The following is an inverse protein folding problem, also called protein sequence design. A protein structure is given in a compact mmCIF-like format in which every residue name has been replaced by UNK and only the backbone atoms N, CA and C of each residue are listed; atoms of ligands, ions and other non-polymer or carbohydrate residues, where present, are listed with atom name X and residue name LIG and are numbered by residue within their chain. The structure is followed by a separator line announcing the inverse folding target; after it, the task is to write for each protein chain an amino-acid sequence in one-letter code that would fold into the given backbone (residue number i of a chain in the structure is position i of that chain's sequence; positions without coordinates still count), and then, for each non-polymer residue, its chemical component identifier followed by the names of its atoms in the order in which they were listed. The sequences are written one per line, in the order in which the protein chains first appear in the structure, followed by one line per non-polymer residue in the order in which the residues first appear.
data_IF_131909866405
#
_entry.id   IF_131909866405
#
_cell.length_a   1.000
_cell.length_b   1.000
_cell.length_c   1.000
_cell.angle_alpha   90.00
_cell.angle_beta   90.00
_cell.angle_gamma   90.00
#
_symmetry.space_group_name_H-M   'P 1'
#
loop_
_entity.id
_entity.type
_entity.pdbx_description
1 polymer ?
#
# COMPACT_ATOMS: atom_id res chain seq x y z
N UNK A 1 -10.10 25.49 -42.89
CA UNK A 1 -8.17 25.54 -42.06
C UNK A 1 -8.37 25.86 -41.01
N UNK A 2 -9.74 25.49 -40.02
CA UNK A 2 -10.31 25.85 -38.69
C UNK A 2 -10.52 24.91 -38.25
N UNK A 3 -10.17 23.77 -37.86
CA UNK A 3 -10.36 22.54 -36.62
C UNK A 3 -9.05 21.81 -36.35
N UNK A 4 -8.65 22.05 -35.57
CA UNK A 4 -7.58 21.16 -35.12
C UNK A 4 -7.29 21.38 -33.46
N UNK A 5 -7.49 22.08 -32.61
CA UNK A 5 -7.01 22.42 -31.01
C UNK A 5 -8.25 22.43 -29.93
N UNK A 6 -9.07 22.03 -30.25
CA UNK A 6 -10.31 21.60 -29.20
C UNK A 6 -10.45 20.17 -28.28
N UNK A 7 -9.63 19.53 -28.56
CA UNK A 7 -10.02 18.16 -28.21
C UNK A 7 -8.35 17.74 -26.82
N UNK A 8 -7.98 18.82 -26.61
CA UNK A 8 -6.80 18.43 -25.42
C UNK A 8 -6.88 19.12 -24.63
N UNK A 9 -8.35 19.21 -23.57
CA UNK A 9 -8.89 19.58 -22.76
C UNK A 9 -9.15 18.61 -21.09
N UNK A 10 -8.68 17.94 -21.23
CA UNK A 10 -8.94 16.36 -20.83
C UNK A 10 -8.27 15.41 -20.45
N UNK A 11 -6.66 15.59 -20.66
CA UNK A 11 -5.42 15.09 -20.33
C UNK A 11 -5.12 15.81 -19.19
N UNK A 12 -5.20 15.63 -17.73
CA UNK A 12 -4.57 16.12 -16.89
C UNK A 12 -2.98 16.37 -16.90
N UNK A 13 -2.71 17.64 -17.29
CA UNK A 13 -1.43 17.63 -17.85
C UNK A 13 -0.53 17.35 -16.72
N UNK A 14 0.80 16.26 -17.03
CA UNK A 14 1.58 15.91 -15.97
C UNK A 14 2.20 16.84 -15.72
N UNK A 15 2.65 17.41 -14.30
CA UNK A 15 3.49 18.33 -13.86
C UNK A 15 4.57 17.80 -13.95
N UNK A 16 5.97 18.43 -14.23
CA UNK A 16 7.00 17.57 -13.87
C UNK A 16 7.65 17.81 -12.58
N UNK A 17 8.14 17.63 -11.94
CA UNK A 17 8.55 17.98 -10.37
C UNK A 17 9.93 18.38 -10.04
N UNK A 18 10.58 18.96 -9.97
CA UNK A 18 11.68 19.66 -10.20
C UNK A 18 12.76 18.82 -8.93
N UNK A 19 13.22 17.98 -9.32
CA UNK A 19 13.98 17.42 -8.24
C UNK A 19 15.65 17.91 -8.47
N UNK A 20 16.21 18.56 -7.32
CA UNK A 20 17.65 18.76 -7.47
C UNK A 20 18.75 17.64 -7.14
N UNK A 21 19.88 18.06 -7.41
CA UNK A 21 21.18 17.09 -6.98
C UNK A 21 21.17 16.67 -5.16
N UNK A 22 20.74 18.39 -4.86
CA UNK A 22 20.97 18.56 -3.31
C UNK A 22 19.68 17.51 -2.67
N UNK A 23 18.49 17.43 -3.08
CA UNK A 23 17.56 16.82 -2.45
C UNK A 23 17.81 15.55 -2.53
N UNK A 24 18.31 14.85 -3.77
CA UNK A 24 18.38 13.82 -3.72
C UNK A 24 19.97 12.99 -3.01
N UNK A 25 20.88 13.94 -3.06
CA UNK A 25 21.87 13.60 -2.01
C UNK A 25 21.33 13.67 -0.68
N UNK A 26 20.73 14.22 0.00
CA UNK A 26 20.17 14.70 1.08
C UNK A 26 19.47 12.99 1.44
N UNK A 27 18.18 12.88 0.63
CA UNK A 27 17.67 11.69 0.83
C UNK A 27 18.41 10.59 1.08
N UNK A 28 19.65 10.40 0.13
CA UNK A 28 20.45 9.61 0.53
C UNK A 28 21.26 9.04 1.62
N UNK A 29 21.76 10.54 2.50
CA UNK A 29 22.19 10.74 3.33
C UNK A 29 21.17 10.38 4.50
N UNK A 30 20.20 10.51 4.70
CA UNK A 30 18.99 10.13 6.02
C UNK A 30 18.49 9.01 5.57
N UNK A 31 18.42 8.29 4.28
CA UNK A 31 17.83 6.82 4.66
C UNK A 31 19.33 5.68 4.83
N UNK A 32 20.42 6.07 4.73
CA UNK A 32 21.16 5.44 5.39
C UNK A 32 21.40 4.92 6.69
N UNK A 33 21.14 6.13 7.38
CA UNK A 33 20.94 5.71 8.73
C UNK A 33 19.89 4.89 9.56
N UNK A 34 19.61 4.67 8.43
CA UNK A 34 17.92 3.69 8.71
C UNK A 34 18.37 2.20 8.93
N UNK A 35 18.84 1.67 7.65
CA UNK A 35 19.20 0.57 7.47
C UNK A 35 20.91 0.11 7.75
N UNK A 36 20.67 -0.43 9.10
CA UNK A 36 22.10 -0.92 9.68
C UNK A 36 22.91 -1.55 8.74
N UNK A 37 24.12 -1.22 8.38
CA UNK A 37 25.58 -2.10 7.77
C UNK A 37 24.71 -2.09 7.08
N UNK A 38 24.12 -1.38 5.93
CA UNK A 38 24.03 -1.36 4.34
C UNK A 38 25.68 -1.18 3.77
N UNK A 39 25.49 -1.90 2.65
CA UNK A 39 26.94 -2.40 2.09
C UNK A 39 27.22 -3.17 1.13
N UNK A 40 28.43 -3.68 0.72
CA UNK A 40 28.53 -4.43 -0.45
C UNK A 40 28.04 -6.53 -0.13
N UNK A 41 28.17 -6.54 0.94
CA UNK A 41 27.37 -7.32 1.69
C UNK A 41 25.70 -7.65 1.20
N UNK A 42 24.93 -6.85 0.84
CA UNK A 42 23.51 -6.76 0.08
C UNK A 42 23.11 -6.73 -1.02
N UNK A 43 22.30 -7.36 -1.24
CA UNK A 43 21.70 -7.32 -2.71
C UNK A 43 20.41 -6.35 -3.09
N UNK A 44 20.54 -5.82 -3.76
CA UNK A 44 18.50 -5.11 -4.11
C UNK A 44 18.00 -5.74 -4.99
N UNK A 45 16.74 -5.90 -5.01
CA UNK A 45 15.92 -6.44 -6.02
C UNK A 45 15.35 -5.09 -6.58
N UNK A 46 15.73 -4.60 -7.62
CA UNK A 46 15.21 -3.38 -8.47
C UNK A 46 13.91 -4.13 -9.48
N UNK A 47 12.43 -3.60 -9.07
CA UNK A 47 11.86 -4.35 -10.15
C UNK A 47 10.51 -3.44 -10.26
N UNK A 48 10.50 -2.46 -9.55
CA UNK A 48 9.59 -0.91 -9.97
C UNK A 48 10.34 -0.17 -11.59
N UNK A 49 9.55 0.26 -11.74
CA UNK A 49 10.05 1.56 -13.12
C UNK A 49 10.69 2.18 -12.89
N UNK A 50 11.83 2.84 -13.01
CA UNK A 50 13.20 3.69 -12.78
C UNK A 50 12.01 5.29 -12.84
N UNK A 51 11.06 5.16 -13.48
CA UNK A 51 10.34 6.85 -13.49
C UNK A 51 9.57 7.34 -11.90
N UNK A 52 9.58 6.17 -11.70
CA UNK A 52 8.85 6.44 -10.29
C UNK A 52 9.73 6.65 -9.08
N UNK A 53 9.97 7.90 -8.60
CA UNK A 53 10.88 8.67 -7.74
C UNK A 53 11.21 7.57 -6.26
N UNK A 54 10.23 6.64 -6.16
CA UNK A 54 10.54 5.93 -4.99
C UNK A 54 11.51 5.14 -5.80
N UNK A 55 11.52 4.36 -6.51
CA UNK A 55 13.15 3.16 -7.10
C UNK A 55 14.17 4.50 -7.36
N UNK A 56 14.10 5.00 -8.08
CA UNK A 56 15.04 6.07 -8.13
C UNK A 56 15.64 6.33 -7.04
N UNK A 57 15.13 6.89 -6.19
CA UNK A 57 15.87 6.91 -4.50
C UNK A 57 16.30 5.88 -4.02
N UNK A 58 15.72 4.56 -3.89
CA UNK A 58 16.51 3.50 -3.83
C UNK A 58 17.34 3.08 -4.12
N UNK A 59 17.32 2.84 -5.44
CA UNK A 59 18.75 2.47 -6.67
C UNK A 59 19.74 3.52 -6.22
N UNK A 60 19.54 4.93 -6.27
CA UNK A 60 20.34 5.96 -5.57
C UNK A 60 21.20 5.58 -4.53
N UNK A 61 20.35 5.15 -3.13
CA UNK A 61 20.98 4.60 -1.89
C UNK A 61 21.85 3.50 -2.06
N UNK A 62 21.08 2.95 -2.79
CA UNK A 62 22.31 1.35 -3.13
C UNK A 62 23.15 1.35 -4.19
N UNK A 63 23.34 2.33 -4.84
CA UNK A 63 24.74 2.67 -5.91
C UNK A 63 25.83 3.23 -4.95
N UNK A 64 25.14 4.36 -4.36
CA UNK A 64 26.28 4.95 -3.17
C UNK A 64 27.12 3.93 -1.99
N UNK A 65 25.60 3.22 -1.60
CA UNK A 65 26.62 2.34 -0.50
C UNK A 65 26.75 1.29 -1.10
N UNK A 66 27.36 0.74 -2.36
CA UNK A 66 27.80 -0.10 -2.88
C UNK A 66 27.11 -1.15 -2.58
N UNK A 67 25.83 -1.65 -3.00
CA UNK A 67 25.13 -2.62 -3.05
C UNK A 67 25.19 -2.83 -4.45
N UNK A 68 24.77 -4.48 -4.44
CA UNK A 68 24.59 -4.74 -5.85
C UNK A 68 22.96 -4.88 -6.04
N UNK A 69 22.64 -4.45 -7.55
CA UNK A 69 21.38 -4.50 -7.92
C UNK A 69 21.15 -5.60 -9.10
N UNK A 70 20.15 -6.19 -8.75
CA UNK A 70 19.68 -6.82 -9.33
C UNK A 70 18.53 -6.42 -10.08
N UNK A 71 18.10 -6.66 -11.53
CA UNK A 71 16.99 -6.16 -12.08
C UNK A 71 16.19 -7.23 -12.40
N UNK A 72 14.67 -6.86 -12.41
CA UNK A 72 13.51 -8.08 -12.42
C UNK A 72 12.40 -6.89 -12.64
N UNK A 73 10.95 -7.78 -13.34
CA UNK A 73 10.08 -6.90 -12.66
C UNK A 73 8.80 -7.33 -11.98
N UNK A 74 7.93 -7.36 -11.57
CA UNK A 74 6.86 -7.99 -10.64
C UNK A 74 6.02 -9.17 -11.61
N UNK A 75 6.18 -9.15 -12.43
CA UNK A 75 5.79 -10.19 -13.42
C UNK A 75 6.64 -11.22 -13.84
N UNK A 76 7.67 -11.02 -13.30
CA UNK A 76 8.94 -12.27 -13.14
C UNK A 76 9.35 -12.08 -12.38
N UNK A 77 8.88 -11.76 -11.58
CA UNK A 77 9.99 -11.83 -9.66
C UNK A 77 9.47 -12.88 -9.14
N UNK A 78 8.53 -13.67 -9.08
CA UNK A 78 8.52 -14.79 -8.15
C UNK A 78 8.18 -16.77 -9.63
N UNK A 79 8.58 -17.50 -9.25
CA UNK A 79 8.53 -18.73 -9.66
C UNK A 79 6.89 -18.60 -10.33
N UNK A 80 6.25 -18.17 -9.28
CA UNK A 80 4.90 -18.45 -9.64
C UNK A 80 4.58 -17.34 -11.03
N UNK A 81 5.14 -16.38 -11.50
CA UNK A 81 4.21 -15.38 -11.69
C UNK A 81 4.30 -15.34 -13.32
N UNK A 82 3.16 -14.78 -13.55
CA UNK A 82 2.60 -14.92 -15.21
C UNK A 82 3.85 -14.42 -16.71
N UNK A 83 4.68 -13.90 -16.59
CA UNK A 83 5.50 -13.78 -17.42
C UNK A 83 6.38 -14.67 -17.58
N UNK A 84 6.85 -15.62 -16.17
CA UNK A 84 7.74 -16.51 -16.12
C UNK A 84 7.42 -17.68 -17.30
N UNK A 85 8.29 -18.60 -18.11
CA UNK A 85 8.29 -19.56 -18.61
C UNK A 85 8.07 -20.90 -17.38
N UNK A 86 6.65 -21.65 -17.88
CA UNK A 86 6.47 -22.51 -16.70
C UNK A 86 7.75 -23.43 -15.88
N UNK A 87 8.35 -23.77 -15.57
CA UNK A 87 9.29 -24.40 -14.84
C UNK A 87 10.92 -23.94 -14.81
N UNK A 88 10.51 -22.93 -15.16
CA UNK A 88 12.12 -21.62 -14.75
C UNK A 88 11.81 -21.09 -13.47
N UNK A 89 13.02 -20.41 -13.00
CA UNK A 89 12.70 -19.80 -11.72
C UNK A 89 12.69 -18.33 -11.92
N UNK A 90 12.07 -17.53 -10.92
CA UNK A 90 11.94 -15.99 -11.00
C UNK A 90 13.15 -15.57 -10.32
N UNK A 91 13.20 -14.60 -10.57
CA UNK A 91 14.09 -13.08 -10.29
C UNK A 91 14.96 -13.19 -9.05
N UNK A 92 13.33 -13.42 -8.07
CA UNK A 92 13.87 -13.25 -6.54
C UNK A 92 14.89 -14.98 -6.18
N UNK A 93 14.08 -15.63 -6.77
CA UNK A 93 14.88 -17.49 -6.62
C UNK A 93 16.32 -17.54 -7.15
N UNK A 94 16.57 -16.49 -7.70
CA UNK A 94 18.03 -16.57 -8.91
C UNK A 94 18.66 -15.61 -8.15
N UNK A 95 18.36 -14.32 -7.97
CA UNK A 95 19.50 -13.75 -7.46
C UNK A 95 19.39 -13.27 -5.92
N UNK A 96 18.28 -13.80 -5.22
CA UNK A 96 18.48 -13.85 -4.11
C UNK A 96 18.49 -12.64 -2.70
N UNK A 97 17.88 -12.25 -3.30
CA UNK A 97 18.15 -10.45 -2.25
C UNK A 97 17.98 -10.13 -1.01
N UNK A 98 19.04 -9.33 -0.69
CA UNK A 98 18.64 -9.18 0.56
C UNK A 98 17.68 -8.15 1.05
N UNK A 99 17.78 -6.98 0.24
CA UNK A 99 17.22 -5.84 0.56
C UNK A 99 15.77 -5.53 -0.61
N UNK A 100 14.89 -5.11 -0.45
CA UNK A 100 13.97 -5.00 -1.64
C UNK A 100 12.91 -3.83 -1.18
N UNK A 101 12.68 -2.87 -1.92
CA UNK A 101 11.16 -1.78 -1.58
C UNK A 101 9.88 -2.97 -2.73
N UNK A 102 9.19 -2.19 -1.45
CA UNK A 102 7.62 -2.63 -2.12
C UNK A 102 6.69 -1.95 -2.46
N UNK A 103 5.26 -2.41 -2.68
CA UNK A 103 4.40 -1.54 -2.54
C UNK A 103 3.03 -2.39 -2.35
N UNK A 104 1.95 -1.65 -1.05
CA UNK A 104 0.74 -2.66 -0.83
C UNK A 104 0.85 -3.92 -1.39
N UNK A 105 -0.36 -3.38 -2.82
CA UNK A 105 -0.74 -4.84 -3.35
C UNK A 105 0.41 -5.63 -4.00
N UNK A 106 1.59 -5.39 -4.37
CA UNK A 106 2.87 -6.85 -4.11
C UNK A 106 2.89 -7.60 -2.71
N UNK A 107 2.61 -6.88 -1.93
CA UNK A 107 2.45 -7.67 -0.32
C UNK A 107 1.28 -8.22 -0.35
N UNK A 108 0.09 -7.84 -0.72
CA UNK A 108 -0.77 -8.32 -0.50
C UNK A 108 -1.24 -9.92 -1.40
N UNK A 109 -0.27 -9.32 -2.68
CA UNK A 109 -0.40 -10.54 -3.37
C UNK A 109 1.14 -11.88 -2.73
N UNK A 110 1.79 -11.67 -2.17
CA UNK A 110 2.90 -12.44 -1.56
C UNK A 110 1.75 -12.90 -0.39
N UNK A 111 0.87 -12.47 0.60
CA UNK A 111 0.28 -12.71 1.68
C UNK A 111 -0.90 -14.29 0.44
N UNK A 112 -1.57 -13.43 -0.32
CA UNK A 112 -2.31 -14.33 -0.57
C UNK A 112 -1.76 -15.21 -1.59
N UNK A 113 -0.47 -15.35 -2.35
CA UNK A 113 0.38 -16.21 -2.82
C UNK A 113 0.67 -17.89 -1.65
N UNK A 114 1.33 -17.25 -0.29
CA UNK A 114 1.33 -17.97 1.09
C UNK A 114 0.13 -18.79 1.06
N UNK A 115 -1.41 -17.78 1.25
CA UNK A 115 -1.89 -18.87 2.00
C UNK A 115 -2.55 -19.93 0.81
N UNK A 116 -2.50 -19.92 -0.37
CA UNK A 116 -3.00 -20.55 -1.66
C UNK A 116 -2.17 -21.72 -1.48
N UNK A 117 -0.16 -21.71 -0.76
CA UNK A 117 -0.02 -22.62 -0.95
C UNK A 117 0.06 -23.26 0.77
N UNK A 118 -0.36 -22.70 1.51
CA UNK A 118 -0.95 -23.22 2.81
C UNK A 118 -1.99 -24.33 2.76
N UNK A 119 -2.99 -23.42 1.94
CA UNK A 119 -4.35 -24.18 1.72
C UNK A 119 -4.15 -25.60 0.66
N UNK A 120 -3.56 -25.95 -0.29
CA UNK A 120 -2.81 -26.75 -0.80
C UNK A 120 -2.40 -28.24 -0.45
N UNK A 121 -1.07 -27.67 0.47
CA UNK A 121 -0.71 -28.69 1.49
C UNK A 121 -1.64 -29.44 2.39
N UNK A 122 -2.84 -28.77 3.09
CA UNK A 122 -4.19 -29.77 3.22
C UNK A 122 -4.47 -29.23 4.69
N UNK A 123 -4.80 -29.74 5.25
CA UNK A 123 -5.54 -29.18 6.61
C UNK A 123 -5.08 -29.29 7.87
N UNK A 124 -4.03 -30.68 7.60
CA UNK A 124 -3.19 -30.38 9.14
C UNK A 124 -2.20 -29.48 9.24
N UNK A 125 -1.45 -29.00 7.52
CA UNK A 125 -0.81 -28.12 7.49
C UNK A 125 -0.72 -26.76 8.17
N UNK A 126 -2.16 -26.69 7.15
CA UNK A 126 -3.16 -25.16 7.52
C UNK A 126 -3.32 -24.52 9.12
N UNK A 127 -3.62 -26.02 9.99
CA UNK A 127 -3.64 -26.30 11.69
C UNK A 127 -2.32 -25.79 11.79
N UNK A 128 -1.08 -26.46 11.84
CA UNK A 128 -0.17 -25.98 12.00
C UNK A 128 0.32 -24.71 11.35
N UNK A 129 0.09 -24.21 10.51
CA UNK A 129 0.27 -22.68 10.13
C UNK A 129 -0.68 -21.62 11.20
N UNK A 130 -1.53 -22.08 11.49
CA UNK A 130 -2.42 -21.17 12.30
C UNK A 130 -2.08 -21.06 13.47
N UNK A 131 -1.70 -22.43 14.04
CA UNK A 131 -0.93 -22.67 15.81
C UNK A 131 0.34 -21.78 15.77
N UNK A 132 0.93 -21.60 14.63
CA UNK A 132 2.54 -21.56 14.71
C UNK A 132 2.75 -19.98 14.41
N UNK A 133 1.61 -19.60 13.77
CA UNK A 133 1.54 -17.77 13.30
C UNK A 133 1.03 -17.21 14.40
N UNK A 134 -0.32 -17.98 15.35
CA UNK A 134 -0.64 -17.40 16.38
C UNK A 134 0.31 -17.07 17.62
N UNK A 135 1.43 -18.32 17.46
CA UNK A 135 2.35 -17.99 18.83
C UNK A 135 3.41 -16.94 18.80
N UNK A 136 3.98 -17.11 17.35
CA UNK A 136 4.73 -16.14 17.16
C UNK A 136 4.21 -14.80 17.07
N UNK A 137 2.52 -14.52 16.83
CA UNK A 137 2.10 -13.42 17.27
C UNK A 137 2.20 -12.97 18.83
N UNK A 138 1.85 -13.97 19.81
CA UNK A 138 1.82 -13.74 20.94
C UNK A 138 2.85 -13.45 21.59
N UNK A 139 3.76 -13.83 21.02
CA UNK A 139 5.31 -13.38 21.23
C UNK A 139 5.86 -12.19 20.94
N UNK A 140 5.19 -11.37 19.91
CA UNK A 140 5.50 -10.35 19.46
C UNK A 140 4.76 -8.87 20.25
N UNK A 141 3.49 -9.75 20.53
CA UNK A 141 2.27 -8.82 21.63
C UNK A 141 2.82 -9.03 23.33
N UNK A 142 4.14 -9.75 23.39
CA UNK A 142 4.56 -9.80 24.95
C UNK A 142 3.76 -10.89 25.42
N UNK A 143 2.65 -11.37 25.14
CA UNK A 143 1.89 -12.54 26.03
C UNK A 143 3.08 -13.78 26.26
N UNK A 144 2.38 -14.43 27.44
CA UNK A 144 3.47 -15.45 28.03
C UNK A 144 2.62 -16.67 26.90
N UNK A 145 1.96 -16.94 26.34
CA UNK A 145 1.79 -17.85 25.33
C UNK A 145 2.30 -17.98 24.41
N UNK A 146 3.57 -16.90 23.95
CA UNK A 146 4.20 -16.41 22.71
C UNK A 146 5.54 -18.00 22.86
N UNK A 147 5.50 -17.98 21.15
CA UNK A 147 6.94 -19.03 21.24
C UNK A 147 7.90 -18.92 21.60
N UNK A 148 8.37 -19.26 22.32
CA UNK A 148 9.72 -19.82 23.60
C UNK A 148 10.81 -19.84 22.16
N UNK A 149 12.38 -20.07 22.24
CA UNK A 149 13.71 -20.20 21.75
C UNK A 149 13.46 -20.97 21.27
N UNK A 150 12.99 -22.49 21.38
CA UNK A 150 12.94 -24.03 20.97
C UNK A 150 11.95 -24.25 20.30
N UNK A 151 10.92 -23.66 20.23
CA UNK A 151 9.42 -23.60 19.34
C UNK A 151 9.78 -22.56 18.14
N UNK A 152 10.32 -21.75 18.38
CA UNK A 152 10.77 -20.63 17.57
C UNK A 152 11.49 -21.41 16.24
N UNK A 153 12.31 -21.92 16.53
CA UNK A 153 13.10 -22.87 15.78
C UNK A 153 12.72 -23.92 14.86
N UNK A 154 11.62 -24.95 15.71
CA UNK A 154 10.90 -25.62 14.98
C UNK A 154 9.55 -24.84 14.17
N UNK A 155 9.04 -23.84 14.29
CA UNK A 155 8.17 -22.84 13.30
C UNK A 155 8.75 -22.74 12.12
N UNK A 156 10.40 -21.99 12.61
CA UNK A 156 11.06 -21.40 11.76
C UNK A 156 11.13 -22.46 10.17
N UNK A 157 11.77 -23.47 10.49
CA UNK A 157 12.68 -24.57 9.92
C UNK A 157 11.31 -25.77 9.27
N UNK A 158 10.28 -25.36 9.57
CA UNK A 158 9.30 -26.45 9.14
C UNK A 158 7.85 -25.29 8.09
N UNK A 159 7.80 -23.72 8.77
CA UNK A 159 6.35 -23.31 8.31
C UNK A 159 7.09 -22.05 7.54
N UNK A 160 7.82 -21.88 8.38
CA UNK A 160 8.39 -20.33 7.65
C UNK A 160 9.70 -20.54 6.70
N UNK A 161 10.37 -21.45 6.93
CA UNK A 161 11.78 -21.53 5.66
C UNK A 161 11.07 -22.08 4.44
N UNK A 162 9.87 -22.58 3.93
CA UNK A 162 9.36 -22.83 2.72
C UNK A 162 8.69 -20.93 2.13
N UNK A 163 8.79 -20.67 3.02
CA UNK A 163 7.41 -19.30 3.24
C UNK A 163 8.79 -18.15 2.44
N UNK A 164 9.66 -18.21 3.19
CA UNK A 164 11.06 -17.45 3.14
C UNK A 164 12.18 -17.80 1.68
N UNK A 165 11.71 -18.49 1.23
CA UNK A 165 12.16 -19.27 -0.39
C UNK A 165 11.72 -18.78 -1.05
N UNK A 166 10.31 -18.91 -1.43
CA UNK A 166 10.15 -17.70 -2.24
C UNK A 166 10.14 -16.69 -2.23
N UNK A 167 10.55 -15.65 -1.65
CA UNK A 167 11.24 -14.05 -1.67
C UNK A 167 12.87 -14.87 -1.55
N UNK A 168 13.43 -16.14 -1.92
CA UNK A 168 15.11 -15.88 -1.99
C UNK A 168 15.73 -16.61 -0.71
N UNK A 169 14.82 -16.02 0.29
CA UNK A 169 15.24 -16.56 1.61
C UNK A 169 16.43 -15.55 2.46
N UNK A 170 16.84 -14.89 1.72
CA UNK A 170 17.99 -14.44 1.87
C UNK A 170 17.74 -12.25 2.43
N UNK A 171 16.46 -11.70 2.10
CA UNK A 171 15.68 -11.16 2.60
C UNK A 171 15.88 -10.53 4.10
N UNK A 172 16.27 -9.48 4.22
CA UNK A 172 16.85 -9.00 6.15
C UNK A 172 15.52 -8.10 6.06
N UNK A 173 15.28 -6.62 4.90
CA UNK A 173 14.25 -5.71 5.06
C UNK A 173 13.62 -5.63 4.08
N UNK A 174 12.30 -5.61 4.21
CA UNK A 174 11.60 -4.83 3.36
C UNK A 174 11.11 -3.52 3.50
N UNK A 175 11.38 -2.63 2.62
CA UNK A 175 10.67 -0.83 2.64
C UNK A 175 9.05 -0.92 2.21
N UNK A 176 8.21 -0.72 2.26
CA UNK A 176 7.13 -1.08 1.89
C UNK A 176 6.15 0.85 1.52
N UNK A 177 6.33 1.47 0.56
CA UNK A 177 5.64 2.49 0.11
C UNK A 177 4.92 3.34 -1.25
N UNK A 178 4.44 4.02 -1.13
CA UNK A 178 3.86 4.33 -2.42
C UNK A 178 2.34 4.41 -2.36
N UNK A 179 1.46 3.97 -1.14
CA UNK A 179 0.39 3.69 -0.96
C UNK A 179 -0.61 3.34 0.53
N UNK A 180 -1.62 3.50 1.05
CA UNK A 180 -1.65 2.62 2.62
C UNK A 180 -1.54 1.35 2.91
N UNK A 181 -0.38 0.20 3.61
CA UNK A 181 -0.38 -0.84 3.78
C UNK A 181 -1.82 -0.89 5.18
N UNK A 182 -2.15 -1.87 4.75
CA UNK A 182 -3.13 -2.44 6.03
C UNK A 182 -2.31 -3.41 7.14
N UNK A 183 -2.31 -2.70 8.40
CA UNK A 183 -2.01 -3.21 9.64
C UNK A 183 -1.87 -4.38 9.83
N UNK A 184 -2.99 -5.86 9.24
CA UNK A 184 -2.59 -7.15 8.95
C UNK A 184 -1.75 -7.67 8.18
N UNK A 185 -1.67 -7.36 6.92
CA UNK A 185 -0.80 -7.71 6.22
C UNK A 185 0.56 -6.93 6.25
N UNK A 186 0.81 -5.82 7.51
CA UNK A 186 2.29 -5.80 7.10
C UNK A 186 2.57 -7.05 8.89
N UNK A 187 1.81 -7.09 9.60
CA UNK A 187 1.97 -7.64 10.80
C UNK A 187 1.89 -9.24 9.57
N UNK A 188 1.18 -9.63 9.09
CA UNK A 188 1.26 -11.21 8.62
C UNK A 188 2.61 -11.21 7.78
N UNK A 189 3.21 -10.30 7.08
CA UNK A 189 4.65 -10.44 6.02
C UNK A 189 6.07 -10.77 7.37
N UNK A 190 5.53 -9.66 8.35
CA UNK A 190 6.57 -9.35 9.22
C UNK A 190 6.62 -10.56 10.28
N UNK A 191 5.72 -11.54 10.50
CA UNK A 191 5.54 -13.08 10.70
C UNK A 191 5.98 -13.81 9.78
N UNK A 192 5.54 -14.08 8.63
CA UNK A 192 6.05 -15.15 7.72
C UNK A 192 7.31 -15.22 7.20
N UNK A 193 7.84 -14.31 6.66
CA UNK A 193 9.31 -14.05 6.11
C UNK A 193 9.64 -13.30 7.79
N UNK A 194 9.68 -12.93 8.40
CA UNK A 194 10.63 -13.17 9.92
C UNK A 194 11.41 -11.98 9.67
N UNK A 195 10.96 -11.10 9.12
CA UNK A 195 12.34 -9.71 8.89
C UNK A 195 11.08 -8.76 9.08
N UNK A 196 12.19 -7.43 9.53
CA UNK A 196 11.31 -6.07 9.23
C UNK A 196 10.54 -6.00 8.05
N UNK A 197 9.32 -5.34 8.35
CA UNK A 197 8.80 -4.89 6.92
C UNK A 197 8.61 -3.41 7.20
N UNK A 198 9.03 -2.37 7.32
CA UNK A 198 9.14 -1.14 7.27
C UNK A 198 7.93 -0.48 6.77
N UNK A 199 6.94 1.22 7.06
CA UNK A 199 6.67 1.68 6.13
C UNK A 199 7.18 2.83 6.02
N UNK A 200 7.48 3.20 4.69
CA UNK A 200 7.97 4.51 3.69
C UNK A 200 6.73 6.03 3.87
N UNK A 201 6.55 7.02 4.27
CA UNK A 201 6.33 8.04 3.66
C UNK A 201 7.19 8.96 2.92
N UNK A 202 6.59 9.51 1.70
CA UNK A 202 7.30 10.39 1.17
C UNK A 202 6.23 10.69 -0.50
N UNK A 203 6.38 11.51 -1.18
CA UNK A 203 5.82 12.64 -2.33
C UNK A 203 7.04 12.38 -3.48
N UNK A 204 6.63 12.60 -4.46
CA UNK A 204 7.78 12.85 -5.55
C UNK A 204 8.52 14.48 -5.29
N UNK A 205 7.45 15.08 -4.34
CA UNK A 205 7.78 16.52 -3.89
C UNK A 205 8.23 16.76 -2.65
N UNK A 206 8.98 15.92 -2.59
CA UNK A 206 9.56 15.36 -1.09
C UNK A 206 10.76 14.26 -1.63
N UNK A 207 11.16 14.12 -2.68
CA UNK A 207 12.21 13.33 -3.27
C UNK A 207 12.44 12.21 -2.73
N UNK A 208 11.19 11.13 -2.96
CA UNK A 208 10.63 10.13 -1.87
C UNK A 208 10.78 10.34 -0.70
N UNK A 209 11.34 10.86 0.01
CA UNK A 209 11.66 11.15 1.56
C UNK A 209 11.12 12.27 2.79
N UNK A 210 10.16 11.59 3.54
CA UNK A 210 9.82 12.24 4.48
C UNK A 210 9.99 11.66 6.01
N UNK A 211 9.10 10.41 5.95
CA UNK A 211 9.34 9.72 7.34
C UNK A 211 9.14 7.93 7.06
N UNK A 212 9.91 7.17 7.71
CA UNK A 212 10.15 5.80 7.19
C UNK A 212 10.24 5.29 8.64
N UNK A 213 9.83 3.64 9.21
CA UNK A 213 9.61 2.92 10.06
C UNK A 213 11.50 3.02 9.70
N UNK A 214 12.08 2.76 11.42
CA UNK A 214 13.18 2.04 11.35
C UNK A 214 13.39 0.61 11.58
N UNK A 215 14.40 0.26 11.02
CA UNK A 215 14.69 -1.24 10.83
C UNK A 215 14.16 -2.14 12.00
N UNK A 216 14.24 -1.74 13.29
CA UNK A 216 13.39 -2.68 14.43
C UNK A 216 12.50 -2.45 14.68
N UNK A 217 12.02 -1.47 14.62
CA UNK A 217 10.05 -1.40 14.64
C UNK A 217 9.47 -2.26 13.81
N UNK A 218 8.77 -2.68 14.88
CA UNK A 218 8.00 -3.81 14.53
C UNK A 218 6.25 -3.29 14.64
N UNK A 219 6.07 -2.20 14.90
CA UNK A 219 4.97 -1.47 15.22
C UNK A 219 4.01 -1.49 13.66
N UNK A 220 2.89 -1.70 13.41
CA UNK A 220 1.98 -1.39 11.99
C UNK A 220 1.27 -0.21 12.14
N UNK A 221 0.72 0.31 10.95
CA UNK A 221 -0.34 1.05 10.75
C UNK A 221 0.20 2.32 11.24
N UNK A 222 1.12 2.85 10.90
CA UNK A 222 2.12 3.90 11.20
C UNK A 222 3.26 3.26 10.26
N UNK A 223 3.95 5.15 9.83
CA UNK A 223 4.82 5.22 9.23
C UNK A 223 6.49 5.10 10.04
N UNK A 224 6.35 6.02 10.99
CA UNK A 224 7.96 6.08 11.39
C UNK A 224 8.04 7.67 11.55
N UNK A 225 9.38 8.16 12.09
CA UNK A 225 9.61 8.88 12.71
C UNK A 225 10.52 9.74 11.36
N UNK A 226 10.06 11.20 11.50
CA UNK A 226 10.62 11.98 10.47
C UNK A 226 12.49 11.38 9.95
N UNK A 227 12.60 11.76 8.58
CA UNK A 227 13.76 11.48 8.61
C UNK A 227 15.18 12.52 8.49
N UNK A 228 15.75 12.28 9.23
CA UNK A 228 17.17 13.05 9.65
C UNK A 228 17.24 14.54 8.48
N UNK A 229 17.51 14.47 7.40
CA UNK A 229 17.02 15.59 6.52
C UNK A 229 15.91 16.18 6.33
N UNK A 230 14.41 15.69 7.28
CA UNK A 230 13.07 16.36 7.19
C UNK A 230 12.41 16.62 8.38
N UNK A 231 11.72 18.29 8.15
CA UNK A 231 10.84 18.56 9.44
C UNK A 231 9.88 18.35 9.12
N UNK A 232 8.49 17.56 10.37
CA UNK A 232 7.38 17.70 9.80
C UNK A 232 7.21 18.05 11.14
N UNK A 233 5.59 19.17 10.41
CA UNK A 233 4.54 19.75 11.16
C UNK A 233 3.15 19.43 10.95
N UNK A 234 2.37 19.26 11.77
CA UNK A 234 0.88 19.63 11.49
C UNK A 234 0.46 20.80 11.38
N UNK A 235 -0.77 20.62 10.82
CA UNK A 235 -1.35 21.73 10.62
C UNK A 235 -3.19 21.63 10.76
N UNK A 236 -3.64 22.20 11.45
CA UNK A 236 -5.37 21.79 12.23
C UNK A 236 -5.91 22.12 10.15
N UNK A 237 -6.54 21.50 9.93
CA UNK A 237 -7.96 21.31 9.07
C UNK A 237 -9.37 21.74 9.30
N UNK A 238 -9.70 22.74 9.71
CA UNK A 238 -10.75 22.82 10.26
C UNK A 238 -12.24 22.43 9.98
N UNK A 239 -11.74 22.57 8.56
CA UNK A 239 -13.65 22.32 7.52
C UNK A 239 -13.55 20.27 7.65
N UNK A 240 -12.07 19.58 7.94
CA UNK A 240 -12.30 18.23 7.92
C UNK A 240 -12.42 17.75 9.15
N UNK A 241 -12.57 19.00 10.12
CA UNK A 241 -12.63 18.56 11.98
C UNK A 241 -11.22 17.71 12.02
N UNK A 242 -9.88 18.12 11.90
CA UNK A 242 -8.74 17.49 12.22
C UNK A 242 -7.59 18.56 12.90
N UNK A 243 -7.62 18.38 14.13
CA UNK A 243 -7.07 19.55 14.61
C UNK A 243 -5.57 19.19 15.48
N UNK A 244 -4.61 20.00 15.43
CA UNK A 244 -3.60 19.66 16.47
C UNK A 244 -3.76 19.64 17.89
N UNK A 245 -5.30 20.25 18.17
CA UNK A 245 -5.38 20.02 19.49
C UNK A 245 -6.49 18.36 19.52
N UNK A 246 -6.70 17.81 19.00
CA UNK A 246 -6.78 16.23 19.10
C UNK A 246 -6.64 15.66 20.09
N UNK A 247 -6.99 14.96 20.83
CA UNK A 247 -6.38 14.44 21.61
C UNK A 247 -7.21 12.86 21.83
N UNK A 248 -5.91 11.31 21.81
CA UNK A 248 -4.99 11.18 22.77
C UNK A 248 -3.50 11.83 21.73
N UNK A 249 -4.32 11.89 19.90
CA UNK A 249 -2.98 12.00 19.20
C UNK A 249 -3.61 13.27 18.59
N UNK A 250 -2.43 14.61 18.21
CA UNK A 250 -2.92 15.50 17.38
C UNK A 250 -3.04 14.88 15.91
N UNK A 251 -4.43 16.09 15.16
CA UNK A 251 -4.39 15.13 13.66
C UNK A 251 -4.52 16.72 12.85
N UNK A 252 -3.64 16.60 11.64
CA UNK A 252 -4.10 17.22 10.68
C UNK A 252 -3.30 17.54 8.90
N UNK A 253 -3.32 18.66 8.68
CA UNK A 253 -2.52 17.96 7.28
C UNK A 253 -0.68 18.26 8.07
N UNK A 254 -0.22 16.97 7.11
CA UNK A 254 1.17 17.20 7.05
C UNK A 254 1.97 18.34 6.47
N UNK A 255 2.90 18.77 7.05
CA UNK A 255 3.31 19.15 6.08
C UNK A 255 5.31 19.76 6.68
N UNK A 256 5.59 18.91 4.99
CA UNK A 256 7.10 18.75 5.04
C UNK A 256 8.29 19.86 4.38
N UNK A 257 8.71 20.21 5.75
CA UNK A 257 10.26 21.16 5.19
C UNK A 257 11.47 20.31 5.57
N UNK A 258 12.68 20.97 4.94
CA UNK A 258 13.95 20.67 5.18
C UNK A 258 14.62 20.11 3.81
N UNK A 259 15.72 19.29 3.83
CA UNK A 259 16.90 19.14 2.06
C UNK A 259 15.92 18.77 1.21
N UNK A 260 14.72 17.51 1.60
CA UNK A 260 14.70 16.90 0.88
C UNK A 260 13.46 17.83 0.10
N UNK A 261 12.90 18.87 0.31
CA UNK A 261 11.82 19.58 -0.96
C UNK A 261 12.47 20.15 -1.70
N UNK A 262 11.96 19.74 -2.95
CA UNK A 262 11.98 19.49 -4.43
C UNK A 262 11.53 21.18 -4.41
N UNK A 263 12.29 21.67 -5.83
CA UNK A 263 12.13 23.54 -6.16
C UNK A 263 10.58 23.64 -6.77
N UNK A 264 9.56 22.53 -6.81
CA UNK A 264 8.62 22.82 -7.15
C UNK A 264 7.92 22.28 -8.82
N UNK A 265 7.74 22.67 -9.26
CA UNK A 265 6.77 22.43 -11.07
C UNK A 265 7.13 23.21 -11.89
N UNK A 266 7.85 22.30 -12.88
CA UNK A 266 8.54 22.87 -13.90
C UNK A 266 7.74 23.58 -14.94
N UNK A 267 8.15 24.75 -15.68
CA UNK A 267 6.89 25.77 -15.93
C UNK A 267 5.68 26.38 -15.02
N UNK A 268 5.41 25.67 -13.87
CA UNK A 268 3.99 26.21 -13.14
C UNK A 268 4.70 26.84 -12.10
N UNK A 269 5.22 27.99 -12.01
CA UNK A 269 5.12 28.77 -10.71
C UNK A 269 3.95 29.19 -10.11
N UNK A 270 2.86 29.25 -10.71
CA UNK A 270 1.76 29.88 -9.44
C UNK A 270 1.36 28.19 -9.12
N UNK A 271 1.21 27.29 -9.37
CA UNK A 271 0.86 25.88 -8.48
C UNK A 271 1.72 26.08 -7.47
N UNK A 272 3.51 26.32 -7.85
CA UNK A 272 4.76 25.45 -6.98
C UNK A 272 3.82 26.99 -5.62
N UNK A 273 3.77 27.96 -5.98
CA UNK A 273 3.60 29.15 -4.78
C UNK A 273 2.43 28.50 -3.86
N UNK A 274 1.63 27.61 -4.49
CA UNK A 274 0.76 27.70 -3.62
C UNK A 274 0.55 26.32 -2.60
N UNK A 275 1.34 25.53 -3.22
CA UNK A 275 1.56 24.43 -1.94
C UNK A 275 2.93 24.55 -1.73
N UNK A 276 4.00 25.36 -1.48
CA UNK A 276 5.53 25.51 -1.40
C UNK A 276 5.50 26.82 -1.05
N UNK A 277 6.21 26.69 0.28
CA UNK A 277 5.85 28.66 1.67
C UNK A 277 7.44 28.46 1.89
N UNK A 278 7.57 29.28 2.15
CA UNK A 278 9.23 29.54 2.74
C UNK A 278 8.81 30.37 4.25
N UNK A 279 9.42 29.66 5.51
CA UNK A 279 8.66 30.54 6.91
C UNK A 279 9.92 31.46 6.90
N UNK A 280 10.26 32.07 7.81
CA UNK A 280 10.99 33.52 8.39
C UNK A 280 11.90 32.96 8.76
N UNK A 281 12.29 32.00 8.87
CA UNK A 281 13.21 31.31 8.80
C UNK A 281 14.39 30.70 7.83
N UNK A 282 13.74 30.70 6.62
CA UNK A 282 14.05 30.24 5.08
C UNK A 282 13.90 28.94 4.61
N UNK A 283 13.74 28.07 6.08
CA UNK A 283 12.80 26.84 5.43
C UNK A 283 11.70 26.57 4.64
N UNK A 284 11.85 26.29 3.30
CA UNK A 284 10.90 25.58 2.27
C UNK A 284 10.06 24.45 2.74
N UNK A 285 8.73 24.83 3.29
CA UNK A 285 7.78 24.00 3.31
C UNK A 285 7.03 23.34 1.92
N UNK A 286 6.52 22.25 2.43
CA UNK A 286 5.76 21.86 1.02
C UNK A 286 4.10 21.03 2.06
N UNK A 287 3.46 21.60 1.21
CA UNK A 287 2.02 21.31 2.09
C UNK A 287 1.49 20.25 0.77
N UNK A 288 1.14 18.73 1.80
CA UNK A 288 1.33 17.45 1.52
C UNK A 288 -0.47 17.32 0.65
N UNK A 289 -1.21 18.09 1.42
CA UNK A 289 -2.22 17.59 0.68
C UNK A 289 -3.06 16.41 1.63
N UNK A 290 -2.24 15.97 2.55
CA UNK A 290 -2.53 14.43 3.16
C UNK A 290 -2.87 14.82 4.60
N UNK A 291 -3.70 13.92 5.29
CA UNK A 291 -3.63 14.12 6.68
C UNK A 291 -3.33 13.24 7.38
N UNK A 292 -2.38 13.62 8.62
CA UNK A 292 -1.65 12.83 9.49
C UNK A 292 -2.13 12.80 11.06
N UNK A 293 -2.08 12.09 11.65
CA UNK A 293 -1.31 12.40 12.82
C UNK A 293 -0.09 11.64 13.67
N UNK A 294 0.71 12.41 15.03
CA UNK A 294 1.55 11.99 15.56
C UNK A 294 0.90 11.00 16.69
N UNK A 295 2.37 10.01 17.10
CA UNK A 295 1.59 9.08 18.25
C UNK A 295 2.90 9.73 18.90
N UNK A 296 2.53 9.38 20.56
CA UNK A 296 3.41 9.88 21.76
C UNK A 296 5.13 9.84 21.31
N UNK A 297 5.47 9.01 20.58
CA UNK A 297 7.21 8.68 20.18
C UNK A 297 7.35 9.53 19.79
N UNK A 298 6.43 10.30 18.98
CA UNK A 298 7.27 10.98 17.30
C UNK A 298 7.01 11.05 16.16
N UNK A 299 6.20 9.21 16.12
CA UNK A 299 6.30 8.83 14.96
C UNK A 299 5.06 8.70 14.10
N UNK A 300 5.38 8.93 12.43
CA UNK A 300 3.64 10.06 12.00
C UNK A 300 2.82 8.56 11.68
N UNK A 301 1.71 8.44 11.51
CA UNK A 301 0.98 7.93 10.98
C UNK A 301 0.12 8.87 9.75
N UNK A 302 -0.23 8.26 9.06
CA UNK A 302 -0.73 8.89 7.47
C UNK A 302 -2.14 8.33 7.64
N UNK A 303 -3.17 9.15 8.10
CA UNK A 303 -4.83 8.67 7.74
C UNK A 303 -5.17 8.77 6.48
N UNK A 304 -5.09 9.58 5.76
CA UNK A 304 -5.21 10.08 4.39
C UNK A 304 -4.94 11.42 3.08
N UNK A 305 -5.51 11.17 2.36
CA UNK A 305 -5.37 12.12 1.19
C UNK A 305 -6.70 13.19 1.50
N UNK A 306 -6.75 14.55 2.02
CA UNK A 306 -7.56 15.69 1.92
C UNK A 306 -8.81 15.40 1.21
N UNK A 307 -8.74 14.67 -0.42
CA UNK A 307 -9.46 14.82 -1.11
C UNK A 307 -10.22 13.79 -1.56
N UNK A 308 -9.48 12.65 -0.61
CA UNK A 308 -9.82 11.29 -0.59
C UNK A 308 -10.90 11.08 0.89
N UNK A 309 -11.04 11.99 1.64
CA UNK A 309 -11.68 12.21 2.59
C UNK A 309 -13.17 12.46 2.35
N UNK A 310 -14.18 11.81 2.76
CA UNK A 310 -15.58 12.07 2.21
C UNK A 310 -16.17 12.59 3.66
N UNK A 311 -17.06 13.73 4.01
CA UNK A 311 -17.85 13.50 5.00
C UNK A 311 -19.11 13.53 4.56
N UNK A 312 -19.78 12.24 5.07
CA UNK A 312 -20.99 11.79 5.01
C UNK A 312 -22.30 12.70 5.69
N UNK A 313 -23.76 12.44 4.91
CA UNK A 313 -24.51 12.84 5.08
C UNK A 313 -24.79 13.50 6.91
N UNK A 314 -24.75 12.31 7.94
CA UNK A 314 -24.45 12.61 8.97
C UNK A 314 -23.41 13.21 9.81
N UNK A 315 -22.15 13.88 9.18
CA UNK A 315 -21.01 14.65 9.82
C UNK A 315 -20.11 13.47 9.65
N UNK A 316 -20.30 12.17 9.66
CA UNK A 316 -18.73 11.53 10.00
C UNK A 316 -17.61 11.43 8.71
N UNK A 317 -16.31 11.23 9.00
CA UNK A 317 -16.11 11.26 7.89
C UNK A 317 -15.32 10.14 7.64
N UNK A 318 -15.31 9.58 6.26
CA UNK A 318 -14.59 8.43 5.87
C UNK A 318 -13.24 8.78 5.10
N UNK A 319 -12.25 7.68 5.56
CA UNK A 319 -10.85 7.74 4.77
C UNK A 319 -11.07 6.50 3.84
N UNK A 320 -11.44 6.88 2.67
CA UNK A 320 -11.42 6.01 1.26
C UNK A 320 -10.34 5.05 1.33
N UNK A 321 -9.32 5.98 1.33
CA UNK A 321 -7.88 5.00 1.10
C UNK A 321 -7.75 3.80 2.33
N UNK A 322 -8.14 4.37 3.19
CA UNK A 322 -7.62 3.34 4.79
C UNK A 322 -8.86 1.96 4.27
N UNK A 323 -9.90 2.46 4.62
CA UNK A 323 -11.39 1.40 3.79
C UNK A 323 -10.37 0.52 3.22
N UNK A 324 -10.64 0.65 1.67
CA UNK A 324 -9.91 0.19 1.15
C UNK A 324 -8.87 -0.63 1.10
N UNK A 325 -7.79 -0.14 1.98
CA UNK A 325 -6.74 -0.87 2.37
C UNK A 325 -7.30 -1.87 3.28
N UNK A 326 -7.67 -2.00 4.07
CA UNK A 326 -8.87 -2.76 5.01
C UNK A 326 -9.27 -3.87 4.54
N UNK A 327 -10.30 -3.42 3.28
CA UNK A 327 -11.09 -4.00 2.42
C UNK A 327 -10.42 -4.83 1.54
N UNK A 328 -9.08 -4.51 1.02
CA UNK A 328 -8.06 -5.98 0.32
C UNK A 328 -7.83 -7.20 0.68
N UNK A 329 -7.95 -7.20 2.26
CA UNK A 329 -7.64 -8.45 2.68
C UNK A 329 -8.54 -9.46 2.40
N UNK A 330 -9.60 -9.40 1.81
CA UNK A 330 -10.32 -10.13 1.67
C UNK A 330 -9.88 -11.24 0.69
N UNK A 331 -10.04 -12.60 0.63
CA UNK A 331 -9.82 -13.49 -0.55
C UNK A 331 -10.53 -13.11 -1.75
N UNK A 332 -11.55 -12.53 -1.75
CA UNK A 332 -12.42 -12.47 -3.27
C UNK A 332 -12.24 -10.78 -3.63
N UNK A 333 -11.63 -9.83 -2.85
CA UNK A 333 -10.76 -8.83 -3.97
C UNK A 333 -9.15 -8.82 -4.46
N UNK A 334 -9.32 -8.79 -5.93
CA UNK A 334 -8.16 -8.43 -6.28
C UNK A 334 -7.92 -6.78 -6.34
N UNK A 335 -8.89 -6.20 -7.06
CA UNK A 335 -8.83 -4.56 -6.75
C UNK A 335 -10.50 -4.09 -5.95
N UNK A 336 -9.92 -3.20 -5.33
CA UNK A 336 -11.81 -2.53 -4.71
C UNK A 336 -11.07 -0.92 -4.90
N UNK A 337 -12.39 -0.10 -5.08
CA UNK A 337 -12.51 1.02 -5.25
C UNK A 337 -13.69 1.38 -3.85
N UNK A 338 -13.53 1.98 -3.36
CA UNK A 338 -14.93 2.28 -2.06
C UNK A 338 -15.14 3.79 -2.62
N UNK A 339 -16.50 4.60 -2.78
CA UNK A 339 -16.67 5.37 -2.91
C UNK A 339 -17.93 6.06 -1.88
N UNK A 340 -17.90 7.05 -2.04
CA UNK A 340 -18.71 7.88 -1.08
C UNK A 340 -19.55 9.35 -1.23
N UNK A 341 -20.67 9.40 -1.25
CA UNK A 341 -21.29 10.74 -1.91
C UNK A 341 -21.47 11.29 -0.68
N UNK A 342 -21.82 12.50 -0.51
CA UNK A 342 -21.83 13.26 0.47
C UNK A 342 -23.16 13.54 1.16
N UNK A 343 -24.07 13.20 0.13
CA UNK A 343 -25.25 13.35 0.04
C UNK A 343 -26.23 12.04 1.09
N UNK A 344 -25.09 10.90 0.95
CA UNK A 344 -25.78 9.71 1.60
C UNK A 344 -25.09 9.49 3.04
N UNK A 345 -25.70 8.54 3.30
CA UNK A 345 -25.21 8.08 5.33
C UNK A 345 -24.55 6.79 5.05
N UNK A 346 -24.22 6.58 3.93
CA UNK A 346 -23.22 5.04 3.81
C UNK A 346 -21.79 5.14 2.21
N UNK A 347 -21.37 4.52 2.48
CA UNK A 347 -20.37 4.00 1.37
C UNK A 347 -20.44 2.70 0.57
N UNK A 348 -20.22 2.84 -0.83
CA UNK A 348 -20.80 1.81 -1.50
C UNK A 348 -19.24 1.89 -2.01
N UNK A 349 -19.13 0.04 -2.48
CA UNK A 349 -17.70 -0.19 -3.61
C UNK A 349 -18.28 -1.06 -4.71
N UNK A 350 -17.11 -0.46 -5.77
CA UNK A 350 -16.61 -1.55 -6.94
C UNK A 350 -15.66 -2.59 -6.58
N UNK A 351 -15.65 -3.55 -6.82
CA UNK A 351 -14.91 -5.08 -6.16
C UNK A 351 -14.66 -5.87 -7.38
N UNK A 352 -13.20 -5.46 -7.81
CA UNK A 352 -13.11 -6.95 -8.98
C UNK A 352 -12.39 -8.10 -7.95
N UNK A 353 -13.40 -9.20 -8.31
CA UNK A 353 -12.65 -10.95 -7.79
C UNK A 353 -11.82 -11.27 -8.48
N UNK A 354 -11.06 -12.01 -7.44
CA UNK A 354 -10.27 -12.96 -8.56
C UNK A 354 -11.12 -14.17 -8.83
N UNK A 355 -10.75 -14.25 -10.16
CA UNK A 355 -11.86 -14.98 -11.07
C UNK A 355 -11.73 -16.42 -10.58
N UNK A 356 -10.51 -17.04 -10.26
CA UNK A 356 -10.67 -18.35 -10.01
C UNK A 356 -10.78 -18.93 -8.34
N UNK A 357 -10.95 -17.33 -7.15
CA UNK A 357 -11.44 -17.72 -6.24
C UNK A 357 -13.36 -17.64 -6.53
N UNK A 358 -13.42 -16.57 -7.52
CA UNK A 358 -15.41 -16.82 -7.32
C UNK A 358 -15.55 -17.89 -7.94
N UNK A 359 -15.04 -18.72 -9.21
CA UNK A 359 -15.36 -19.79 -10.15
C UNK A 359 -15.36 -20.61 -8.80
N UNK A 360 -14.63 -21.19 -8.12
CA UNK A 360 -14.48 -22.42 -7.25
C UNK A 360 -15.28 -22.54 -6.09
N UNK A 361 -16.23 -20.53 -5.50
CA UNK A 361 -17.02 -21.02 -4.83
C UNK A 361 -18.20 -21.21 -5.78
N UNK A 362 -18.47 -20.80 -7.01
CA UNK A 362 -19.75 -21.06 -7.47
C UNK A 362 -20.27 -22.42 -7.82
N UNK A 363 -18.75 -23.19 -8.19
CA UNK A 363 -18.53 -24.79 -8.12
C UNK A 363 -19.25 -25.49 -6.90
N UNK A 364 -18.67 -25.24 -5.55
CA UNK A 364 -18.54 -25.86 -4.47
C UNK A 364 -20.60 -25.66 -4.10
N UNK A 365 -20.69 -23.92 -4.97
CA UNK A 365 -22.26 -23.10 -4.10
C UNK A 365 -23.35 -24.26 -4.95
N UNK A 366 -22.63 -24.89 -6.00
CA UNK A 366 -23.88 -25.76 -7.33
C UNK A 366 -24.12 -24.87 -7.91
N UNK A 367 -23.84 -23.51 -8.21
CA UNK A 367 -24.75 -22.44 -9.50
C UNK A 367 -24.00 -22.83 -10.67
N UNK A 368 -24.70 -22.98 -11.54
CA UNK A 368 -24.94 -22.38 -12.78
C UNK A 368 -24.49 -21.19 -13.32
N UNK A 369 -23.34 -21.12 -14.23
CA UNK A 369 -22.87 -19.85 -15.29
C UNK A 369 -22.32 -20.21 -16.27
N UNK A 370 -22.87 -19.15 -17.34
CA UNK A 370 -21.83 -19.30 -18.79
C UNK A 370 -20.57 -18.64 -18.76
N UNK A 371 -20.77 -17.44 -18.10
CA UNK A 371 -19.25 -16.53 -18.26
C UNK A 371 -18.92 -15.95 -17.14
N UNK A 372 -18.04 -15.62 -16.55
CA UNK A 372 -17.85 -14.86 -15.56
C UNK A 372 -18.73 -13.22 -15.30
N UNK A 373 -18.93 -12.60 -16.47
CA UNK A 373 -19.97 -11.68 -15.91
C UNK A 373 -21.74 -11.92 -15.77
N UNK A 374 -21.92 -13.45 -16.18
CA UNK A 374 -22.58 -13.52 -15.75
C UNK A 374 -22.78 -13.60 -14.28
N UNK A 375 -21.63 -14.26 -13.18
CA UNK A 375 -21.18 -14.86 -12.17
C UNK A 375 -21.40 -13.69 -10.93
N UNK A 376 -20.71 -12.82 -12.14
CA UNK A 376 -20.62 -11.03 -11.24
C UNK A 376 -21.89 -10.34 -10.94
N UNK A 377 -23.25 -11.08 -11.69
CA UNK A 377 -24.30 -10.18 -12.03
C UNK A 377 -24.75 -11.05 -10.95
N UNK A 378 -24.51 -12.07 -10.10
CA UNK A 378 -25.53 -12.85 -9.31
C UNK A 378 -25.91 -12.53 -7.87
N UNK A 379 -26.78 -12.35 -7.31
CA UNK A 379 -26.76 -11.96 -5.85
C UNK A 379 -26.15 -12.44 -4.49
N UNK A 380 -26.38 -14.19 -5.77
CA UNK A 380 -25.67 -14.96 -4.14
C UNK A 380 -24.21 -14.72 -4.32
N UNK A 381 -23.55 -14.46 -5.22
CA UNK A 381 -22.28 -13.55 -5.68
C UNK A 381 -22.11 -13.01 -4.97
N UNK A 382 -22.79 -11.45 -5.27
CA UNK A 382 -22.90 -10.19 -4.26
C UNK A 382 -22.78 -10.31 -3.13
N UNK A 383 -23.61 -11.53 -2.25
CA UNK A 383 -23.91 -11.53 -0.74
C UNK A 383 -22.77 -12.53 -0.20
N UNK A 384 -21.93 -13.42 -0.97
CA UNK A 384 -20.90 -13.90 -0.31
C UNK A 384 -19.74 -12.98 -0.45
N UNK A 385 -19.44 -12.39 -1.26
CA UNK A 385 -18.38 -11.18 -1.35
C UNK A 385 -18.39 -10.09 -0.27
N UNK A 386 -19.66 -9.47 -0.37
CA UNK A 386 -20.16 -8.68 0.52
C UNK A 386 -20.06 -8.82 1.91
N UNK A 387 -20.17 -10.30 2.76
CA UNK A 387 -20.45 -11.24 3.96
C UNK A 387 -18.59 -11.41 4.18
N UNK A 388 -18.07 -11.23 2.64
CA UNK A 388 -16.29 -11.50 3.11
C UNK A 388 -15.69 -9.92 3.13
N UNK A 389 -16.42 -8.69 2.65
CA UNK A 389 -15.88 -7.60 2.88
C UNK A 389 -16.16 -7.18 4.63
N UNK A 390 -17.33 -7.64 5.13
CA UNK A 390 -17.59 -7.33 6.05
C UNK A 390 -17.02 -8.05 7.79
N UNK A 391 -16.61 -9.04 7.04
CA UNK A 391 -15.65 -10.06 8.09
C UNK A 391 -14.20 -9.06 8.06
N UNK A 392 -13.59 -8.91 6.97
CA UNK A 392 -12.64 -7.86 6.65
C UNK A 392 -12.51 -6.38 7.63
N UNK A 393 -13.19 -5.86 7.23
CA UNK A 393 -13.86 -4.53 8.21
C UNK A 393 -13.54 -4.41 9.57
N UNK A 394 -14.29 -6.02 9.68
CA UNK A 394 -14.42 -6.08 11.50
C UNK A 394 -13.44 -6.16 12.05
N UNK A 395 -12.43 -7.52 11.33
CA UNK A 395 -11.21 -7.47 11.93
C UNK A 395 -10.11 -6.68 11.87
N UNK A 396 -10.22 -5.53 11.00
CA UNK A 396 -9.63 -3.90 10.86
C UNK A 396 -10.24 -2.49 12.19
N UNK A 397 -11.62 -3.38 12.77
CA UNK A 397 -11.99 -2.22 13.33
C UNK A 397 -12.17 -1.53 12.52
N UNK A 398 -13.10 -1.54 11.71
CA UNK A 398 -13.55 -0.30 10.76
C UNK A 398 -15.25 -0.28 11.41
N UNK A 399 -15.50 1.27 11.62
CA UNK A 399 -16.80 1.68 12.47
C UNK A 399 -18.24 1.19 11.12
N UNK A 400 -19.25 1.24 11.28
CA UNK A 400 -20.01 0.88 10.98
C UNK A 400 -20.39 1.63 9.27
N UNK A 401 -20.44 2.94 9.67
CA UNK A 401 -20.52 3.60 8.31
C UNK A 401 -19.48 3.53 7.47
N UNK A 402 -18.04 3.20 7.62
CA UNK A 402 -16.77 3.32 6.96
C UNK A 402 -17.20 1.63 5.81
N UNK A 403 -17.82 0.33 6.02
CA UNK A 403 -18.06 -0.70 5.51
C UNK A 403 -19.21 -0.28 4.49
N UNK A 404 -18.67 -0.65 3.04
CA UNK A 404 -19.82 -0.38 2.27
C UNK A 404 -21.05 -0.80 2.41
N UNK A 405 -22.18 -0.76 1.71
CA UNK A 405 -23.66 -1.44 2.31
C UNK A 405 -23.80 -1.68 1.30
N UNK A 406 -23.63 -1.16 -0.28
CA UNK A 406 -23.78 -2.37 -1.24
C UNK A 406 -22.40 -1.82 -1.86
N UNK A 407 -22.06 -3.24 -3.03
CA UNK A 407 -21.39 -3.15 -3.95
C UNK A 407 -21.38 -3.97 -5.41
N UNK A 408 -20.91 -3.53 -6.34
CA UNK A 408 -20.97 -4.32 -7.33
C UNK A 408 -19.50 -5.20 -7.96
N UNK A 409 -20.05 -5.92 -8.64
CA UNK A 409 -18.29 -7.05 -8.82
C UNK A 409 -18.18 -6.45 -10.47
N UNK A 410 -16.97 -6.55 -10.92
CA UNK A 410 -16.84 -6.47 -11.91
C UNK A 410 -15.81 -7.51 -12.56
N UNK A 411 -16.64 -7.66 -14.37
CA UNK A 411 -15.46 -9.26 -14.35
C UNK A 411 -13.98 -8.17 -14.58
N UNK A 412 -14.35 -7.31 -15.60
CA UNK A 412 -12.71 -6.85 -16.27
C UNK A 412 -11.40 -6.39 -14.95
N UNK A 413 -10.17 -7.38 -14.93
CA UNK A 413 -9.64 -6.80 -13.84
C UNK A 413 -8.30 -6.02 -14.63
N UNK A 414 -8.47 -4.65 -12.80
CA UNK A 414 -7.82 -3.35 -13.37
C UNK A 414 -6.21 -3.66 -13.31
N UNK A 415 -5.73 -2.89 -14.59
CA UNK A 415 -4.05 -2.98 -15.20
C UNK A 415 -4.12 -1.35 -15.50
N UNK A 416 -2.20 -1.48 -15.46
CA UNK A 416 -1.61 0.05 -15.98
C UNK A 416 -2.05 -0.12 -17.55
N UNK A 417 -2.54 -0.84 -18.10
CA UNK A 417 -2.91 -0.77 -19.89
C UNK A 417 -3.95 -0.45 -19.97
N UNK A 418 -5.23 -0.83 -19.00
CA UNK A 418 -6.61 -0.61 -18.86
C UNK A 418 -6.57 1.29 -18.64
N UNK A 419 -5.80 1.86 -17.98
CA UNK A 419 -5.70 3.12 -17.40
C UNK A 419 -6.02 3.11 -15.95
N UNK A 420 -6.52 2.34 -15.44
CA UNK A 420 -7.78 2.39 -14.57
C UNK A 420 -6.35 2.15 -12.87
N UNK A 421 -5.41 1.39 -12.96
CA UNK A 421 -3.99 1.86 -12.19
C UNK A 421 -3.27 2.46 -12.85
N UNK A 422 -2.58 3.28 -11.52
CA UNK A 422 -0.91 3.31 -12.51
C UNK A 422 -0.06 2.27 -12.22
N UNK A 423 1.21 2.36 -13.01
CA UNK A 423 2.48 1.70 -13.16
C UNK A 423 2.53 1.06 -11.78
N UNK A 424 2.36 1.92 -10.48
CA UNK A 424 2.54 1.22 -9.49
C UNK A 424 1.25 0.17 -8.43
N UNK A 425 0.72 0.21 -9.40
CA UNK A 425 -1.10 -0.54 -9.35
C UNK A 425 -1.68 0.09 -8.10
N UNK A 426 -1.54 1.92 -8.17
CA UNK A 426 -2.53 2.58 -7.31
C UNK A 426 -4.11 2.86 -8.08
N UNK A 427 -4.73 3.24 -7.48
CA UNK A 427 -6.17 3.58 -8.17
C UNK A 427 -6.21 4.97 -8.58
N UNK A 428 -6.63 5.02 -9.58
CA UNK A 428 -6.56 6.25 -10.69
C UNK A 428 -8.76 6.37 -10.43
N UNK A 429 -8.65 7.01 -8.91
CA UNK A 429 -10.22 7.47 -8.67
C UNK A 429 -10.91 8.13 -9.60
N UNK A 430 -10.54 8.93 -9.81
CA UNK A 430 -10.99 9.81 -11.15
C UNK A 430 -11.43 9.49 -12.47
N UNK A 431 -10.38 8.57 -12.94
CA UNK A 431 -10.64 7.45 -14.21
C UNK A 431 -11.72 6.39 -14.16
N UNK A 432 -11.85 5.84 -12.62
CA UNK A 432 -12.85 5.30 -12.28
C UNK A 432 -14.29 5.29 -12.21
N UNK A 433 -14.51 6.53 -11.38
CA UNK A 433 -15.56 7.02 -11.28
C UNK A 433 -16.21 7.71 -12.31
N UNK A 434 -15.17 8.40 -13.60
CA UNK A 434 -15.96 8.51 -15.11
C UNK A 434 -16.39 7.45 -16.04
N UNK A 435 -15.50 6.07 -15.77
CA UNK A 435 -15.94 5.00 -16.19
C UNK A 435 -16.88 4.17 -15.34
N UNK A 436 -17.27 3.69 -14.19
CA UNK A 436 -18.88 3.37 -13.84
C UNK A 436 -19.47 4.45 -13.07
N UNK A 437 -19.69 5.59 -13.24
CA UNK A 437 -20.70 6.13 -13.39
C UNK A 437 -22.01 5.74 -13.20
N UNK A 438 -22.55 5.14 -13.78
CA UNK A 438 -23.81 4.78 -13.97
C UNK A 438 -24.42 3.75 -12.81
N UNK A 439 -22.93 2.79 -12.95
CA UNK A 439 -22.78 1.75 -11.31
C UNK A 439 -23.13 1.85 -10.24
N UNK A 440 -22.16 2.96 -10.11
CA UNK A 440 -22.27 3.97 -8.71
C UNK A 440 -23.53 4.64 -8.48
N UNK A 441 -24.23 5.18 -9.53
CA UNK A 441 -25.70 6.01 -9.34
C UNK A 441 -26.64 4.53 -8.76
N UNK A 442 -26.73 3.36 -9.44
CA UNK A 442 -27.57 2.28 -9.22
C UNK A 442 -27.33 1.82 -7.97
N UNK A 443 -25.74 1.99 -6.96
CA UNK A 443 -25.75 1.86 -6.12
C UNK A 443 -26.73 2.91 -4.91
N UNK A 444 -26.96 3.99 -5.30
CA UNK A 444 -27.22 4.84 -4.49
C UNK A 444 -29.21 5.23 -4.40
N UNK A 445 -29.35 4.98 -5.51
CA UNK A 445 -30.72 4.18 -5.75
C UNK A 445 -31.65 3.01 -5.03
#
# INVERSE_FOLDING_TARGET
MHESTTECSMLQLVEGVMITHGNMVATIAAVRTIIPNLGTSDVYLAYLPLAHVFELAAESVMLASGVAIGYGSALTMTDASNKIKKGTKGDVSVLKPTLMISVPAILDRIRDAVFKKVAEKGGITKKLFDVAYKRNLGAIEGSWTGSWAPERFIWNSIIFKPIRAMLGGHIRFILCGGAPLSSETQRFINICLGVPVGQGYGLTETCAGAAFSEWDDISVGRVGPPLPCCYVKLISWEEGGYRISDSPMPRGEVVIGGHSITKGYFNNEAKTNEVYKVDERGIRWFYTGDIGQFHPDGCVEIIDRKKDIVKLQHGEYVSLGKVESALQTSNYVDNIMVYADPFHSYCVALVVPPHQALEKWAQNSGISYKDIEELCHNDQAIKEVQQSLSKAAKAARLEKFEIPAKIILLPEPWTPESGLVTAALKLKREQLKAKFKDDLNKLYQ
#
